data_IF_763368009404
#
_entry.id   IF_763368009404
#
_cell.length_a   1.000
_cell.length_b   1.000
_cell.length_c   1.000
_cell.angle_alpha   90.00
_cell.angle_beta   90.00
_cell.angle_gamma   90.00
#
_symmetry.space_group_name_H-M   'P 1'
#
loop_
_entity.id
_entity.type
_entity.pdbx_description
1 polymer ?
#
# COMPACT_ATOMS: atom_id res chain seq x y z
N UNK A 1 12.16 -0.40 33.10
CA UNK A 1 11.85 -1.84 34.38
C UNK A 1 10.27 -1.12 34.89
N UNK A 2 9.46 -1.49 34.63
CA UNK A 2 7.96 -1.41 34.95
C UNK A 2 7.63 -1.59 36.67
N UNK A 3 7.49 -1.37 37.52
CA UNK A 3 7.49 -1.56 38.45
C UNK A 3 6.45 -3.31 38.89
N UNK A 4 6.00 -3.84 38.21
CA UNK A 4 5.86 -5.00 38.12
C UNK A 4 6.70 -5.93 37.62
N UNK A 5 8.20 -5.11 37.74
CA UNK A 5 9.36 -5.79 37.03
C UNK A 5 9.61 -6.84 35.54
N UNK A 6 8.59 -6.09 34.68
CA UNK A 6 8.45 -6.39 32.91
C UNK A 6 9.47 -5.35 32.67
N UNK A 7 10.19 -5.79 31.12
CA UNK A 7 10.52 -4.78 30.14
C UNK A 7 9.98 -4.47 29.54
N UNK A 8 9.81 -3.29 28.72
CA UNK A 8 9.70 -3.13 27.22
C UNK A 8 10.68 -2.94 26.76
N UNK A 9 10.31 -3.67 25.55
CA UNK A 9 11.27 -2.93 24.10
C UNK A 9 10.90 -3.25 22.76
N UNK A 10 11.41 -2.55 22.17
CA UNK A 10 11.09 -2.64 20.61
C UNK A 10 12.38 -2.69 19.68
N UNK A 11 12.36 -4.07 18.79
CA UNK A 11 13.08 -3.96 17.98
C UNK A 11 13.34 -3.52 16.64
N UNK A 12 14.07 -2.81 16.88
CA UNK A 12 14.03 -2.63 15.40
C UNK A 12 14.73 -3.48 14.53
N UNK A 13 13.86 -3.36 13.15
CA UNK A 13 14.14 -4.52 11.96
C UNK A 13 14.67 -3.80 10.77
N UNK A 14 15.55 -3.52 10.21
CA UNK A 14 16.05 -3.46 9.36
C UNK A 14 16.55 -3.88 8.10
N UNK A 15 16.63 -3.89 6.92
CA UNK A 15 16.69 -5.26 5.66
C UNK A 15 17.83 -3.94 4.89
N UNK A 16 18.64 -4.73 4.64
CA UNK A 16 20.06 -4.27 3.81
C UNK A 16 19.91 -5.01 2.30
N UNK A 17 20.21 -4.58 1.20
CA UNK A 17 20.05 -5.75 0.07
C UNK A 17 21.25 -6.29 -0.11
N UNK A 18 21.08 -7.38 -0.49
CA UNK A 18 22.70 -8.11 -1.27
C UNK A 18 22.55 -7.66 -2.67
N UNK A 19 23.11 -7.84 -3.34
CA UNK A 19 23.12 -7.88 -4.58
C UNK A 19 23.70 -9.75 -4.86
N UNK A 20 24.41 -9.42 -4.50
CA UNK A 20 25.39 -10.90 -4.80
C UNK A 20 24.87 -12.11 -4.17
N UNK A 21 23.83 -11.82 -3.14
CA UNK A 21 22.76 -13.27 -2.86
C UNK A 21 21.65 -13.00 -3.36
N UNK A 22 21.21 -12.27 -4.41
CA UNK A 22 19.60 -12.28 -5.09
C UNK A 22 20.08 -12.35 -6.44
N UNK A 23 18.97 -12.75 -7.16
CA UNK A 23 18.56 -13.35 -8.86
C UNK A 23 18.56 -12.12 -9.19
N UNK A 24 18.68 -11.01 -9.24
CA UNK A 24 18.23 -9.43 -9.51
C UNK A 24 18.31 -8.53 -8.92
N UNK A 25 17.92 -7.20 -9.59
CA UNK A 25 18.28 -5.90 -8.39
C UNK A 25 16.77 -5.48 -8.00
N UNK A 26 16.95 -4.27 -7.15
CA UNK A 26 15.37 -3.86 -6.76
C UNK A 26 14.74 -2.91 -8.20
N UNK A 27 15.41 -2.93 -9.17
CA UNK A 27 14.81 -2.15 -10.56
C UNK A 27 13.96 -3.19 -11.25
N UNK A 28 14.25 -4.53 -10.63
CA UNK A 28 13.37 -5.35 -11.42
C UNK A 28 12.13 -5.73 -11.62
N UNK A 29 11.09 -5.30 -12.85
CA UNK A 29 9.47 -5.13 -13.06
C UNK A 29 9.36 -6.01 -12.93
N UNK A 30 8.08 -6.19 -12.63
CA UNK A 30 7.11 -8.02 -12.57
C UNK A 30 5.66 -7.23 -12.60
N UNK A 31 4.85 -7.75 -13.29
CA UNK A 31 3.47 -7.88 -13.35
C UNK A 31 2.71 -8.54 -12.25
N UNK A 32 2.05 -8.14 -10.71
CA UNK A 32 1.34 -8.58 -10.16
C UNK A 32 -0.14 -7.74 -10.08
N UNK A 33 -0.88 -8.25 -8.96
CA UNK A 33 -2.17 -7.92 -8.60
C UNK A 33 -1.98 -6.61 -8.41
N UNK A 34 -2.94 -5.50 -8.74
CA UNK A 34 -3.08 -4.13 -8.11
C UNK A 34 -3.69 -4.11 -6.57
N UNK A 35 -3.02 -4.46 -5.33
CA UNK A 35 -3.57 -4.45 -4.24
C UNK A 35 -4.41 -3.55 -3.59
N UNK A 36 -3.97 -2.10 -4.09
CA UNK A 36 -5.21 -1.26 -3.87
C UNK A 36 -6.25 -1.22 -4.74
N UNK A 37 -6.36 -1.56 -5.63
CA UNK A 37 -7.12 -1.60 -6.49
C UNK A 37 -7.87 -2.92 -5.80
N UNK A 38 -7.63 -4.02 -5.08
CA UNK A 38 -8.24 -4.88 -4.60
C UNK A 38 -8.92 -5.04 -3.68
N UNK A 39 -7.96 -4.03 -2.49
CA UNK A 39 -8.37 -3.73 -1.67
C UNK A 39 -9.37 -2.45 -1.03
N UNK A 40 -9.64 -1.67 -2.62
CA UNK A 40 -10.87 -0.62 -2.60
C UNK A 40 -11.88 -1.22 -3.01
N UNK A 41 -11.84 -2.44 -3.94
CA UNK A 41 -13.37 -2.97 -4.42
C UNK A 41 -13.97 -4.42 -2.86
N UNK A 42 -12.59 -4.79 -2.47
CA UNK A 42 -13.01 -5.45 -0.85
C UNK A 42 -13.91 -4.29 -0.18
N UNK A 43 -13.29 -3.23 0.01
CA UNK A 43 -14.12 -2.48 0.44
C UNK A 43 -15.31 -1.92 0.25
N UNK A 44 -15.38 -1.74 -1.04
CA UNK A 44 -16.90 -1.13 -1.50
C UNK A 44 -17.82 -2.12 -1.52
N UNK A 45 -17.27 -3.60 -1.27
CA UNK A 45 -18.29 -4.39 -0.91
C UNK A 45 -18.73 -4.82 0.20
N UNK A 46 -17.96 -3.87 1.35
CA UNK A 46 -18.08 -3.92 2.21
C UNK A 46 -19.69 -3.12 2.42
N UNK A 47 -20.83 -3.55 4.08
CA UNK A 47 -22.20 -2.99 3.78
C UNK A 47 -22.27 -1.42 4.18
N UNK A 48 -21.68 -0.79 4.58
CA UNK A 48 -21.12 0.25 5.39
C UNK A 48 -20.83 1.47 4.61
N UNK A 49 -20.39 1.06 3.63
CA UNK A 49 -19.79 2.22 2.14
C UNK A 49 -20.60 2.96 2.68
N UNK A 50 -20.48 4.54 2.24
CA UNK A 50 -21.20 5.96 2.10
C UNK A 50 -21.23 6.02 0.42
N UNK A 51 -23.14 5.97 -0.24
CA UNK A 51 -22.81 6.39 -1.21
C UNK A 51 -21.99 7.39 -2.51
N UNK A 52 -21.76 8.33 -1.49
CA UNK A 52 -21.67 8.68 -2.08
C UNK A 52 -19.53 8.85 -2.62
N UNK A 53 -19.05 7.95 -1.25
CA UNK A 53 -17.52 7.47 -1.90
C UNK A 53 -17.99 6.39 -2.57
N UNK A 54 -18.93 6.08 -2.45
CA UNK A 54 -18.83 4.49 -3.70
C UNK A 54 -18.68 4.67 -4.75
N UNK A 55 -19.61 5.66 -5.23
CA UNK A 55 -19.37 6.25 -6.72
C UNK A 55 -18.29 7.14 -7.34
N UNK A 56 -17.34 7.71 -6.63
CA UNK A 56 -16.24 8.26 -6.44
C UNK A 56 -15.25 7.40 -6.67
N UNK A 57 -15.37 5.91 -6.10
CA UNK A 57 -13.75 5.29 -6.03
C UNK A 57 -14.52 4.51 -7.24
N UNK A 58 -15.82 4.28 -7.60
CA UNK A 58 -16.58 3.09 -9.50
C UNK A 58 -15.59 4.02 -9.77
N UNK A 59 -16.24 5.37 -10.21
CA UNK A 59 -15.50 6.48 -11.36
C UNK A 59 -13.87 6.61 -11.34
N UNK A 60 -13.46 6.48 -10.76
CA UNK A 60 -11.88 6.24 -10.23
C UNK A 60 -11.25 5.12 -10.68
N UNK A 61 -11.85 4.11 -10.22
CA UNK A 61 -11.52 2.55 -10.89
C UNK A 61 -11.67 2.19 -12.39
N UNK A 62 -12.80 2.87 -12.57
CA UNK A 62 -12.87 2.97 -14.69
C UNK A 62 -12.11 3.65 -15.44
N UNK A 63 -11.34 4.59 -14.62
CA UNK A 63 -10.94 5.83 -15.46
C UNK A 63 -8.90 5.39 -15.06
N UNK A 64 -8.34 5.00 -14.46
CA UNK A 64 -6.85 4.96 -13.50
C UNK A 64 -6.70 3.80 -13.66
N UNK A 65 -6.87 2.86 -13.46
CA UNK A 65 -6.50 1.88 -12.90
C UNK A 65 -6.64 0.31 -13.42
N UNK A 66 -6.04 -0.52 -13.61
CA UNK A 66 -6.32 -2.26 -13.48
C UNK A 66 -6.18 -2.77 -12.95
N UNK A 67 -6.72 -4.28 -12.82
CA UNK A 67 -6.62 -5.50 -11.67
C UNK A 67 -4.93 -5.72 -11.48
N UNK A 68 -4.01 -5.37 -12.88
CA UNK A 68 -2.80 -5.82 -12.46
C UNK A 68 -2.07 -4.79 -12.63
N UNK A 69 -1.34 -4.64 -11.92
CA UNK A 69 -0.14 -3.36 -12.22
C UNK A 69 1.67 -4.50 -12.14
N UNK A 70 2.21 -3.49 -13.28
CA UNK A 70 3.59 -3.51 -13.23
C UNK A 70 4.81 -2.24 -13.01
N UNK A 71 5.05 -2.99 -11.48
CA UNK A 71 6.56 -2.25 -11.05
C UNK A 71 7.56 -2.65 -10.32
N UNK A 72 8.21 -2.26 -9.89
CA UNK A 72 9.18 -2.22 -9.62
C UNK A 72 9.43 -3.49 -8.33
N UNK A 73 10.24 -4.17 -7.58
CA UNK A 73 10.56 -4.81 -6.57
C UNK A 73 10.41 -4.16 -5.56
N UNK A 74 11.56 -3.50 -5.54
CA UNK A 74 11.83 -2.07 -4.26
C UNK A 74 10.74 -1.27 -4.51
N UNK A 75 9.85 -0.47 -5.02
CA UNK A 75 8.81 -0.04 -5.28
C UNK A 75 7.76 -0.92 -4.54
N UNK A 76 7.57 -2.08 -4.89
CA UNK A 76 6.70 -2.99 -4.16
C UNK A 76 6.55 -2.83 -3.19
N UNK A 77 7.55 -3.70 -2.59
CA UNK A 77 8.73 -4.23 -1.39
C UNK A 77 8.47 -2.61 -0.15
N UNK A 78 9.28 -1.86 -1.00
CA UNK A 78 9.74 -0.62 0.54
C UNK A 78 8.58 0.81 0.45
N UNK A 79 7.79 0.86 -0.91
CA UNK A 79 6.94 2.06 -1.08
C UNK A 79 6.93 2.67 -2.21
N UNK A 80 5.61 2.46 -2.89
CA UNK A 80 5.34 3.50 -4.06
C UNK A 80 3.91 3.89 -3.66
N UNK A 81 4.10 5.34 -4.40
CA UNK A 81 2.95 6.50 -4.42
C UNK A 81 1.73 5.81 -5.53
N UNK A 82 0.25 5.48 -4.92
CA UNK A 82 -0.33 4.93 -5.66
C UNK A 82 -1.41 6.37 -6.03
N UNK A 83 -1.59 6.16 -7.40
CA UNK A 83 -2.05 7.61 -8.32
C UNK A 83 -3.38 7.79 -7.37
N UNK A 84 -4.30 6.65 -7.35
CA UNK A 84 -6.09 6.21 -6.80
C UNK A 84 -6.01 7.03 -5.51
N UNK A 85 -5.27 6.12 -4.72
CA UNK A 85 -4.81 6.96 -3.18
C UNK A 85 -4.34 8.59 -3.33
N UNK A 86 -4.03 9.17 -3.51
CA UNK A 86 -3.34 10.46 -4.18
C UNK A 86 -4.72 11.59 -4.48
N UNK A 87 -5.41 10.82 -5.32
CA UNK A 87 -6.54 11.50 -5.58
C UNK A 87 -7.83 11.28 -3.91
N UNK A 88 -7.94 9.92 -4.08
CA UNK A 88 -8.58 9.80 -3.00
C UNK A 88 -8.63 10.60 -1.77
N UNK A 89 -7.25 10.76 -1.37
CA UNK A 89 -6.67 11.68 -0.14
C UNK A 89 -7.06 12.94 -0.37
N UNK A 90 -7.10 13.59 -1.24
CA UNK A 90 -7.67 14.88 -1.98
C UNK A 90 -9.60 15.29 -1.66
N UNK A 91 -10.26 14.06 -1.94
CA UNK A 91 -11.53 14.06 -1.57
C UNK A 91 -12.05 13.83 -0.14
N UNK A 92 -11.50 12.17 0.25
CA UNK A 92 -11.51 11.85 1.77
C UNK A 92 -10.82 12.10 2.41
N UNK A 93 -9.95 13.41 2.84
CA UNK A 93 -8.81 12.94 3.67
C UNK A 93 -8.91 12.12 5.23
N UNK A 94 -10.47 12.27 5.70
CA UNK A 94 -10.43 11.23 7.05
C UNK A 94 -10.50 10.25 6.58
N UNK A 95 -10.50 9.68 5.39
CA UNK A 95 -10.57 7.98 5.25
C UNK A 95 -9.88 7.53 4.26
N UNK A 96 -8.42 8.07 3.84
CA UNK A 96 -7.63 7.90 3.55
C UNK A 96 -6.47 9.10 3.45
N UNK A 97 -5.13 8.55 4.68
CA UNK A 97 -4.16 9.23 5.49
C UNK A 97 -3.40 9.14 5.07
N UNK A 98 -3.26 8.26 4.05
CA UNK A 98 -1.57 7.85 3.48
C UNK A 98 -1.97 7.68 1.92
N UNK A 99 -0.80 7.96 0.90
CA UNK A 99 -0.99 7.88 -0.52
C UNK A 99 -0.16 6.51 -0.72
N UNK A 100 0.86 6.18 0.01
CA UNK A 100 2.09 5.36 -0.22
C UNK A 100 1.46 3.93 0.28
N UNK A 101 2.54 3.02 -0.51
CA UNK A 101 1.38 1.29 -0.36
C UNK A 101 3.14 0.92 -0.47
N UNK A 102 3.28 -0.04 0.71
CA UNK A 102 4.29 -0.99 0.96
C UNK A 102 3.90 -2.21 1.62
N UNK A 103 4.51 -3.22 1.24
CA UNK A 103 3.84 -4.50 1.76
C UNK A 103 5.27 -4.97 3.11
N UNK A 104 6.06 -4.72 3.12
CA UNK A 104 7.24 -4.35 4.56
C UNK A 104 7.09 -3.02 5.53
N UNK A 105 6.40 -1.90 4.68
CA UNK A 105 6.70 -0.64 5.21
C UNK A 105 7.85 0.09 4.55
N UNK A 106 7.73 1.48 4.50
CA UNK A 106 8.77 1.96 4.15
C UNK A 106 10.20 2.16 5.38
N UNK A 107 11.21 2.10 4.08
CA UNK A 107 12.13 2.11 4.86
C UNK A 107 12.94 3.29 5.38
#
# INVERSE_FOLDING_TARGET
MYSNGTISYQEPRKYTFDRAQSVDDETFSFTTINVVYMALVNYLQMEKTAPIFRRIVEELLDYIETPLMTRSIGEYLWGYRDPLLHMLQAYFPDLVQDDRVALFGFN
#
